data_IF_471905387675
#
_entry.id   IF_471905387675
#
_cell.length_a   1.000
_cell.length_b   1.000
_cell.length_c   1.000
_cell.angle_alpha   90.00
_cell.angle_beta   90.00
_cell.angle_gamma   90.00
#
_symmetry.space_group_name_H-M   'P 1'
#
loop_
_entity.id
_entity.type
_entity.pdbx_description
1 polymer ?
#
# COMPACT_ATOMS: atom_id res chain seq x y z
N UNK A 1 -13.20 18.91 -1.48
CA UNK A 1 -13.88 17.53 -1.32
C UNK A 1 -12.99 17.00 0.12
N UNK A 2 -13.20 16.88 1.37
CA UNK A 2 -12.40 15.83 2.43
C UNK A 2 -12.36 14.51 1.36
N UNK A 3 -10.86 14.46 1.75
CA UNK A 3 -10.13 12.63 1.11
C UNK A 3 -10.40 12.13 2.12
N UNK A 4 -11.68 11.06 2.33
CA UNK A 4 -11.74 9.47 2.78
C UNK A 4 -11.35 8.30 2.02
N UNK A 5 -9.72 7.83 3.17
CA UNK A 5 -9.00 6.79 2.10
C UNK A 5 -10.10 5.25 2.42
N UNK A 6 -10.44 4.82 1.13
CA UNK A 6 -10.76 3.12 1.59
C UNK A 6 -10.30 2.29 2.31
N UNK A 7 -11.18 1.41 2.82
CA UNK A 7 -11.04 0.44 3.75
C UNK A 7 -9.97 -0.64 3.46
N UNK A 8 -8.93 -1.07 3.21
CA UNK A 8 -9.08 -2.76 3.50
C UNK A 8 -8.93 -3.63 4.25
N UNK A 9 -9.29 -4.76 3.94
CA UNK A 9 -9.72 -6.32 4.79
C UNK A 9 -8.48 -6.65 5.41
N UNK A 10 -8.19 -7.37 6.41
CA UNK A 10 -7.24 -8.14 7.32
C UNK A 10 -6.57 -8.63 6.70
N UNK A 11 -7.64 -9.89 5.62
CA UNK A 11 -7.25 -11.27 4.68
C UNK A 11 -6.20 -10.76 3.72
N UNK A 12 -6.62 -9.20 2.81
CA UNK A 12 -5.69 -8.96 1.74
C UNK A 12 -4.21 -8.25 2.45
N UNK A 13 -4.49 -7.63 3.73
CA UNK A 13 -3.04 -7.27 3.91
C UNK A 13 -2.15 -8.64 4.62
N UNK A 14 -2.64 -9.53 4.99
CA UNK A 14 -2.40 -11.10 5.59
C UNK A 14 -1.83 -11.70 4.35
N UNK A 15 -2.32 -11.73 3.04
CA UNK A 15 -1.60 -11.92 1.86
C UNK A 15 -0.38 -10.96 1.14
N UNK A 16 -0.35 -10.17 1.91
CA UNK A 16 1.13 -9.48 1.13
C UNK A 16 2.01 -9.26 2.32
N UNK A 17 1.23 -9.74 3.80
CA UNK A 17 2.43 -10.04 4.41
C UNK A 17 3.52 -11.43 4.32
N UNK A 18 2.30 -12.27 3.73
CA UNK A 18 2.80 -13.80 3.79
C UNK A 18 3.51 -14.04 2.37
N UNK A 19 3.31 -13.31 1.40
CA UNK A 19 4.20 -13.29 -0.05
C UNK A 19 5.72 -13.02 0.47
N UNK A 20 6.40 -13.88 0.56
CA UNK A 20 8.09 -13.71 0.19
C UNK A 20 8.84 -13.23 -1.00
N UNK A 21 7.66 -12.57 -1.70
CA UNK A 21 8.51 -11.94 -3.09
C UNK A 21 8.35 -10.42 -2.62
N UNK A 22 7.49 -9.68 -1.88
CA UNK A 22 7.19 -8.88 -1.57
C UNK A 22 7.81 -8.19 -0.31
N UNK A 23 8.18 -6.86 -0.26
CA UNK A 23 9.22 -6.40 0.70
C UNK A 23 8.23 -5.33 1.07
N UNK A 24 8.48 -5.67 2.55
CA UNK A 24 8.09 -4.34 3.54
C UNK A 24 8.58 -3.08 3.22
N UNK A 25 8.11 -1.94 3.40
CA UNK A 25 8.96 -0.82 2.91
C UNK A 25 8.78 -0.18 1.90
N UNK A 26 8.97 -1.35 0.80
CA UNK A 26 8.97 -1.15 -0.68
C UNK A 26 8.21 -1.54 -1.96
N UNK A 27 7.42 -2.60 -1.59
CA UNK A 27 6.66 -2.71 -2.70
C UNK A 27 5.09 -2.38 -1.36
N UNK A 28 4.67 -2.26 -0.42
CA UNK A 28 3.95 -2.22 0.49
C UNK A 28 4.66 -1.58 1.71
N UNK A 29 4.08 -0.52 2.41
CA UNK A 29 4.02 -0.10 3.97
C UNK A 29 2.82 0.01 4.45
N UNK A 30 3.00 -0.46 6.12
CA UNK A 30 2.08 -0.63 6.66
C UNK A 30 2.36 0.03 7.86
N UNK A 31 1.71 1.18 8.32
CA UNK A 31 1.91 2.15 9.21
C UNK A 31 0.97 2.35 10.43
N UNK A 32 1.68 1.71 11.50
CA UNK A 32 0.82 1.60 12.45
C UNK A 32 1.13 3.00 13.51
N UNK A 33 -0.50 3.30 13.95
CA UNK A 33 -0.19 4.79 14.69
C UNK A 33 -0.27 5.14 16.24
N UNK A 34 -0.54 3.43 16.32
CA UNK A 34 -0.76 3.35 17.79
C UNK A 34 0.35 4.26 18.78
N UNK A 35 0.04 4.96 20.06
CA UNK A 35 0.31 5.48 20.74
C UNK A 35 0.98 4.59 21.86
N UNK A 36 0.52 4.92 23.19
CA UNK A 36 1.01 4.04 24.68
C UNK A 36 -0.05 2.20 24.13
N UNK A 37 -0.85 2.79 23.53
CA UNK A 37 -1.43 0.70 22.72
C UNK A 37 -0.82 -0.03 21.71
N UNK A 38 0.70 0.71 21.75
CA UNK A 38 1.21 -0.01 20.65
C UNK A 38 1.89 -1.52 21.08
N UNK A 39 2.23 -1.69 22.68
CA UNK A 39 2.82 -3.33 23.29
C UNK A 39 1.85 -4.17 22.90
N UNK A 40 2.09 -5.56 23.08
CA UNK A 40 1.73 -6.58 22.85
C UNK A 40 1.22 -6.72 21.65
N UNK A 41 1.64 -6.52 20.91
CA UNK A 41 2.39 -7.01 19.39
C UNK A 41 2.10 -6.17 17.86
N UNK A 42 2.57 -6.62 17.09
CA UNK A 42 2.24 -5.52 16.05
C UNK A 42 2.34 -6.34 14.66
N UNK A 43 1.55 -5.55 13.25
CA UNK A 43 1.86 -6.45 12.10
C UNK A 43 3.33 -6.40 11.74
N UNK A 44 3.85 -7.75 11.19
CA UNK A 44 5.00 -7.86 11.03
C UNK A 44 5.96 -7.04 9.73
N UNK A 45 6.98 -6.20 10.07
CA UNK A 45 7.71 -5.63 9.54
C UNK A 45 6.35 -3.62 9.02
N UNK A 46 5.46 -3.80 9.44
CA UNK A 46 5.28 -2.53 9.93
C UNK A 46 6.21 -1.43 10.71
N UNK A 47 5.52 -0.28 10.04
CA UNK A 47 6.36 1.24 10.82
C UNK A 47 5.51 1.52 12.01
N UNK A 48 6.03 1.70 13.01
CA UNK A 48 5.34 2.28 14.60
C UNK A 48 5.56 4.14 13.89
N UNK A 49 4.61 4.49 14.12
CA UNK A 49 4.54 6.16 13.84
C UNK A 49 3.26 6.95 14.63
N UNK A 50 3.38 7.40 16.05
CA UNK A 50 2.46 7.46 16.83
C UNK A 50 2.08 8.44 16.61
N UNK A 51 0.51 8.76 16.45
CA UNK A 51 -0.54 9.82 16.42
C UNK A 51 -0.26 11.36 16.76
N UNK A 52 0.29 11.18 17.93
CA UNK A 52 0.41 12.09 18.56
C UNK A 52 2.07 13.08 18.01
N UNK A 53 3.11 12.07 17.56
CA UNK A 53 4.37 12.76 16.27
C UNK A 53 3.96 12.89 15.09
N UNK A 54 2.49 11.95 14.61
CA UNK A 54 2.73 11.87 13.12
C UNK A 54 2.90 13.46 12.02
N UNK A 55 2.44 14.45 12.64
CA UNK A 55 2.23 15.56 11.65
C UNK A 55 3.72 15.84 11.75
N UNK A 56 4.51 15.97 12.97
CA UNK A 56 6.07 16.24 12.48
C UNK A 56 6.66 15.24 11.67
N UNK A 57 6.33 13.97 11.72
CA UNK A 57 6.87 12.95 11.30
C UNK A 57 6.62 12.66 9.46
N UNK A 58 5.66 13.40 9.09
CA UNK A 58 4.72 13.03 7.57
C UNK A 58 5.95 14.13 6.75
N UNK A 59 6.87 14.75 6.59
CA UNK A 59 7.56 15.36 5.86
C UNK A 59 8.59 13.99 5.47
N UNK A 60 9.37 13.32 6.64
CA UNK A 60 10.08 12.33 6.54
C UNK A 60 9.65 11.17 6.10
N UNK A 61 8.46 10.50 6.61
CA UNK A 61 7.51 9.46 5.71
C UNK A 61 7.43 9.84 4.36
N UNK A 62 6.83 10.93 4.39
CA UNK A 62 6.73 11.28 2.07
C UNK A 62 8.25 11.21 1.75
N UNK A 63 9.31 11.77 2.25
CA UNK A 63 10.17 11.50 1.63
C UNK A 63 11.61 10.41 1.35
N UNK A 64 11.11 9.18 2.56
CA UNK A 64 11.49 7.58 2.49
C UNK A 64 10.41 7.05 2.11
N UNK A 65 9.68 7.09 1.95
CA UNK A 65 8.73 6.19 1.13
C UNK A 65 7.29 6.74 0.11
N UNK A 66 7.46 7.54 -0.54
CA UNK A 66 6.81 8.14 -1.67
C UNK A 66 6.71 7.69 -2.86
N UNK A 67 7.70 6.51 -3.38
CA UNK A 67 7.90 5.76 -3.80
C UNK A 67 7.51 3.94 -3.58
N UNK A 68 6.80 3.97 -2.50
CA UNK A 68 5.82 2.43 -2.04
C UNK A 68 4.46 2.60 -2.89
N UNK A 69 4.36 1.67 -3.89
CA UNK A 69 2.50 2.01 -4.31
C UNK A 69 1.56 1.87 -3.32
N UNK A 70 1.62 1.06 -2.53
CA UNK A 70 0.70 0.52 -1.20
C UNK A 70 0.62 0.94 0.21
N UNK A 71 0.19 1.90 0.51
CA UNK A 71 0.40 2.70 2.36
C UNK A 71 -0.51 2.25 2.77
N UNK A 72 -1.13 1.10 3.83
CA UNK A 72 -1.72 0.94 4.97
C UNK A 72 -2.04 1.55 6.11
N UNK A 73 -2.65 2.36 6.82
CA UNK A 73 -2.72 3.29 8.00
C UNK A 73 -3.75 2.22 9.05
N UNK A 74 -3.40 2.16 10.25
CA UNK A 74 -4.16 1.33 11.40
C UNK A 74 -3.40 1.67 12.47
N UNK A 75 -4.68 2.07 13.38
CA UNK A 75 -4.36 2.19 14.75
C UNK A 75 -5.14 0.91 15.60
N UNK A 76 -5.66 0.97 16.98
CA UNK A 76 -6.05 -0.07 17.38
C UNK A 76 -7.54 -0.54 16.99
N UNK A 77 -8.53 -0.10 16.88
CA UNK A 77 -9.51 0.08 15.98
C UNK A 77 -9.82 0.51 14.74
N UNK A 78 -8.94 1.38 14.29
CA UNK A 78 -9.15 2.19 13.22
C UNK A 78 -10.43 3.30 13.00
N UNK A 79 -11.24 3.34 14.04
CA UNK A 79 -12.08 4.46 14.21
C UNK A 79 -11.82 6.10 13.80
N UNK A 80 -10.98 6.22 14.72
CA UNK A 80 -10.28 8.01 14.18
C UNK A 80 -8.63 7.73 13.98
N UNK A 81 -7.80 7.52 14.70
CA UNK A 81 -6.54 7.56 14.17
C UNK A 81 -5.84 7.31 13.11
N UNK A 82 -6.36 6.09 12.54
CA UNK A 82 -6.29 5.72 11.85
C UNK A 82 -6.67 6.34 10.37
N UNK A 83 -8.15 6.49 9.98
CA UNK A 83 -8.72 7.36 8.83
C UNK A 83 -8.35 8.83 8.72
N UNK A 84 -8.01 9.60 10.23
CA UNK A 84 -7.03 10.83 10.17
C UNK A 84 -6.14 10.88 9.34
N UNK A 85 -5.12 9.67 9.97
CA UNK A 85 -4.05 9.65 9.70
C UNK A 85 -3.30 9.12 7.93
N UNK A 86 -4.07 8.95 7.34
CA UNK A 86 -4.55 7.92 6.08
C UNK A 86 -4.84 9.51 4.98
N UNK A 87 -6.15 10.37 5.84
CA UNK A 87 -6.13 11.59 5.52
C UNK A 87 -4.89 12.44 5.13
N UNK A 88 -4.24 12.66 6.11
CA UNK A 88 -3.32 13.88 6.60
C UNK A 88 -2.10 13.36 5.69
N UNK A 89 -1.49 12.16 5.74
CA UNK A 89 -0.68 11.54 4.53
C UNK A 89 -1.35 11.64 3.34
N UNK A 90 -1.94 11.63 2.86
CA UNK A 90 -2.55 11.88 1.18
C UNK A 90 -2.83 13.55 1.02
N UNK A 91 -3.50 14.04 1.98
CA UNK A 91 -3.44 16.05 1.65
C UNK A 91 -2.11 15.96 1.96
N UNK A 92 -0.66 15.14 2.29
CA UNK A 92 0.52 15.99 2.71
C UNK A 92 1.46 15.54 0.63
N UNK A 93 0.97 14.00 0.45
CA UNK A 93 1.32 14.14 -0.89
C UNK A 93 0.83 14.78 -1.79
N UNK A 94 -0.42 14.47 -1.71
CA UNK A 94 -1.23 16.01 -2.74
C UNK A 94 0.02 17.44 -3.21
N UNK A 95 -0.23 17.51 -2.00
CA UNK A 95 0.88 19.04 -1.50
C UNK A 95 2.47 19.01 -2.17
N UNK A 96 3.02 17.94 -1.95
CA UNK A 96 4.26 18.03 -2.70
C UNK A 96 4.23 17.70 -3.92
N UNK A 97 3.04 17.60 -4.54
CA UNK A 97 3.30 17.69 -5.93
C UNK A 97 3.82 16.07 -6.27
N UNK A 98 3.74 14.98 -5.30
CA UNK A 98 4.29 13.54 -5.87
C UNK A 98 3.96 12.90 -6.57
N UNK A 99 3.84 12.84 -7.40
CA UNK A 99 3.22 11.49 -8.96
C UNK A 99 4.20 10.64 -8.92
N UNK A 100 4.13 9.17 -8.47
CA UNK A 100 5.29 8.28 -7.96
C UNK A 100 5.17 7.64 -9.74
N UNK A 101 6.58 7.56 -9.77
CA UNK A 101 7.20 7.11 -10.86
C UNK A 101 6.85 4.99 -10.54
N UNK A 102 6.47 4.94 -11.15
CA UNK A 102 6.77 3.20 -11.05
C UNK A 102 7.33 2.98 -12.89
N UNK A 103 8.00 2.56 -12.70
CA UNK A 103 9.15 1.75 -14.49
C UNK A 103 8.11 0.62 -14.20
N UNK A 104 7.08 0.55 -15.18
CA UNK A 104 6.19 -0.90 -15.64
C UNK A 104 7.31 -0.98 -16.74
N UNK A 105 7.94 -2.27 -16.57
CA UNK A 105 8.35 -2.99 -18.07
C UNK A 105 7.01 -3.76 -18.76
N UNK A 106 7.04 -2.92 -19.90
CA UNK A 106 6.05 -3.72 -20.65
C UNK A 106 6.70 -5.16 -22.01
N UNK A 107 6.14 -6.39 -21.30
CA UNK A 107 6.21 -7.22 -22.07
C UNK A 107 4.88 -7.33 -22.66
N UNK A 108 5.30 -6.80 -24.57
CA UNK A 108 4.32 -7.11 -25.51
C UNK A 108 4.25 -5.73 -26.53
N UNK A 109 5.32 -4.66 -26.61
CA UNK A 109 5.15 -3.94 -27.52
C UNK A 109 5.92 -5.12 -28.49
N UNK A 110 5.40 -5.08 -29.51
CA UNK A 110 4.75 -3.84 -30.58
C UNK A 110 3.44 -3.82 -30.86
N UNK A 111 2.40 -4.58 -30.49
CA UNK A 111 1.03 -4.83 -31.21
C UNK A 111 0.21 -4.04 -31.35
N UNK A 112 -0.05 -3.74 -29.78
CA UNK A 112 -0.79 -2.37 -29.15
C UNK A 112 -0.62 -1.00 -30.42
N UNK A 113 0.96 -0.89 -30.79
CA UNK A 113 0.89 0.46 -31.45
C UNK A 113 0.43 1.14 -32.35
N UNK A 114 0.25 -0.37 -33.24
CA UNK A 114 0.00 -0.94 -34.32
C UNK A 114 -1.46 -0.69 -34.71
N UNK A 115 -2.52 -1.17 -34.00
CA UNK A 115 -3.43 -1.35 -33.59
C UNK A 115 -4.54 -0.07 -32.99
N UNK A 116 -3.58 1.08 -32.21
CA UNK A 116 -4.22 1.88 -31.97
C UNK A 116 -3.98 3.25 -33.17
N UNK A 117 -3.13 3.38 -33.27
CA UNK A 117 -2.53 3.79 -35.00
C UNK A 117 -3.68 3.43 -35.76
N UNK A 118 -4.18 2.46 -35.68
CA UNK A 118 -4.97 2.28 -37.00
C UNK A 118 -6.44 2.35 -36.95
N UNK A 119 -6.42 2.36 -35.67
CA UNK A 119 -7.88 2.80 -34.92
C UNK A 119 -8.25 4.13 -34.81
N UNK A 120 -7.16 4.84 -33.98
CA UNK A 120 -7.30 6.30 -34.00
C UNK A 120 -6.62 7.76 -34.57
N UNK A 121 -6.10 7.43 -35.06
CA UNK A 121 -4.77 8.09 -36.32
C UNK A 121 -4.88 9.56 -36.37
N UNK A 122 -5.98 10.26 -36.14
CA UNK A 122 -6.12 11.63 -36.01
C UNK A 122 -6.09 12.40 -34.99
N UNK A 123 -6.34 11.26 -33.86
CA UNK A 123 -6.48 11.95 -32.47
C UNK A 123 -5.45 11.89 -31.42
N UNK A 124 -4.45 11.21 -32.01
CA UNK A 124 -3.28 10.79 -31.50
C UNK A 124 -2.25 11.74 -31.17
N UNK A 125 -2.23 12.70 -31.85
CA UNK A 125 -1.21 13.92 -32.36
C UNK A 125 -1.20 14.80 -31.28
N UNK A 126 -2.23 15.42 -30.79
CA UNK A 126 -2.63 16.18 -29.71
C UNK A 126 -2.42 15.91 -28.40
N UNK A 127 -2.94 14.67 -27.84
CA UNK A 127 -2.50 13.92 -26.52
C UNK A 127 -0.74 13.80 -26.80
N UNK A 128 0.26 13.77 -27.21
CA UNK A 128 1.56 13.13 -27.45
C UNK A 128 1.91 14.36 -27.31
N UNK A 129 1.97 15.30 -27.82
CA UNK A 129 2.61 16.98 -27.39
C UNK A 129 2.68 17.29 -26.02
N UNK A 130 1.35 17.47 -25.27
CA UNK A 130 1.65 17.44 -23.77
C UNK A 130 2.16 17.13 -23.03
N UNK A 131 2.48 15.57 -23.43
CA UNK A 131 2.87 14.46 -22.40
C UNK A 131 4.12 14.61 -22.39
N UNK A 132 4.99 14.70 -23.36
CA UNK A 132 6.41 15.33 -23.41
C UNK A 132 7.11 16.57 -23.37
N UNK A 133 6.54 17.72 -22.10
CA UNK A 133 6.85 18.84 -21.75
C UNK A 133 8.73 18.74 -22.20
N UNK A 134 8.99 19.51 -23.09
CA UNK A 134 10.10 20.62 -22.91
C UNK A 134 11.34 20.66 -22.54
N UNK A 135 12.60 20.06 -23.25
CA UNK A 135 13.56 20.38 -23.77
C UNK A 135 14.36 19.02 -24.88
N UNK A 136 15.40 19.53 -25.00
CA UNK A 136 16.24 18.58 -25.72
C UNK A 136 15.52 18.44 -27.53
N UNK A 137 14.71 18.45 -27.84
CA UNK A 137 13.66 17.83 -29.01
C UNK A 137 14.54 18.82 -30.31
N UNK A 138 15.48 19.83 -30.02
CA UNK A 138 15.52 21.04 -31.20
C UNK A 138 17.27 21.03 -31.75
N UNK A 139 17.78 19.99 -31.58
CA UNK A 139 18.79 20.17 -32.19
C UNK A 139 19.25 18.67 -32.85
N UNK A 140 18.26 17.97 -34.02
CA UNK A 140 18.71 16.87 -34.69
C UNK A 140 18.06 16.94 -35.81
N UNK A 141 17.63 18.21 -36.86
CA UNK A 141 16.62 18.15 -38.04
C UNK A 141 17.24 18.80 -38.80
N UNK A 142 18.90 19.49 -39.32
CA UNK A 142 18.84 20.24 -40.10
C UNK A 142 20.51 20.22 -41.18
N UNK A 143 21.15 18.81 -40.99
CA UNK A 143 21.82 18.38 -41.45
C UNK A 143 22.26 16.92 -42.04
N UNK A 144 20.94 16.80 -43.19
CA UNK A 144 21.28 15.10 -43.62
C UNK A 144 20.80 15.34 -44.81
N UNK A 145 21.83 16.18 -45.77
CA UNK A 145 21.98 16.25 -47.16
C UNK A 145 23.05 15.39 -47.58
N UNK A 146 23.14 13.92 -48.30
CA UNK A 146 23.99 14.10 -49.26
C UNK A 146 25.10 13.13 -49.07
N UNK A 147 25.06 12.22 -48.94
CA UNK A 147 26.25 11.19 -49.70
C UNK A 147 27.27 10.38 -48.47
N UNK A 148 27.57 9.10 -49.41
CA UNK A 148 28.54 8.09 -49.39
C UNK A 148 28.30 6.76 -48.37
N UNK A 149 28.78 5.65 -49.15
CA UNK A 149 28.97 4.36 -48.79
C UNK A 149 29.55 4.09 -47.58
N UNK A 150 28.52 3.57 -46.28
CA UNK A 150 29.24 3.28 -45.45
C UNK A 150 28.24 1.86 -44.88
N UNK A 151 29.00 0.69 -44.88
CA UNK A 151 28.40 -0.30 -44.11
C UNK A 151 26.88 -0.40 -43.27
N UNK A 152 25.43 -0.72 -43.25
CA UNK A 152 24.34 -0.48 -42.71
C UNK A 152 24.92 -1.67 -41.61
N UNK A 153 25.29 -0.96 -40.48
CA UNK A 153 24.98 -1.95 -39.14
C UNK A 153 23.70 -1.83 -38.89
N UNK A 154 23.22 -3.06 -38.74
CA UNK A 154 21.99 -3.29 -38.07
C UNK A 154 22.18 -2.39 -36.61
N UNK A 155 20.96 -1.37 -36.53
CA UNK A 155 20.56 -0.43 -35.42
C UNK A 155 20.38 -1.43 -33.99
N UNK A 156 21.56 -1.18 -33.47
CA UNK A 156 21.06 -1.89 -31.63
C UNK A 156 20.13 -2.00 -31.13
N UNK A 157 19.10 -3.32 -31.03
CA UNK A 157 17.92 -3.14 -30.19
C UNK A 157 17.74 -1.82 -29.66
N UNK A 158 16.76 -1.16 -30.04
CA UNK A 158 16.01 0.38 -29.22
C UNK A 158 15.70 -0.31 -27.73
N UNK A 159 16.61 0.13 -26.90
CA UNK A 159 16.50 0.05 -25.02
C UNK A 159 14.66 -0.16 -25.16
N UNK A 160 14.17 -1.39 -24.36
CA UNK A 160 12.60 -1.28 -23.73
C UNK A 160 12.03 -0.24 -23.69
N UNK A 161 11.06 0.84 -24.14
CA UNK A 161 10.48 1.76 -24.21
C UNK A 161 9.71 1.47 -22.85
N UNK A 162 10.10 2.22 -21.26
CA UNK A 162 8.70 2.15 -20.06
C UNK A 162 8.15 2.93 -20.49
N UNK A 163 6.75 2.83 -20.47
CA UNK A 163 5.55 3.94 -20.14
C UNK A 163 5.60 4.16 -18.72
N UNK A 164 5.81 5.32 -18.49
CA UNK A 164 6.31 6.36 -16.97
C UNK A 164 4.76 6.53 -17.02
N UNK A 165 4.21 5.50 -16.05
CA UNK A 165 2.66 5.66 -15.20
C UNK A 165 3.08 6.59 -13.82
N UNK A 166 2.61 7.75 -14.43
CA UNK A 166 2.19 8.30 -13.10
C UNK A 166 1.56 8.02 -12.19
N UNK A 167 1.85 7.33 -11.01
CA UNK A 167 0.92 6.86 -9.96
C UNK A 167 1.06 7.22 -8.73
N UNK A 168 0.26 7.68 -7.96
CA UNK A 168 0.29 8.25 -6.66
C UNK A 168 0.29 6.97 -5.70
N UNK A 169 1.05 7.03 -4.69
CA UNK A 169 0.97 6.01 -3.74
C UNK A 169 -1.03 5.96 -3.48
N UNK A 170 -0.97 4.15 -3.46
CA UNK A 170 -2.58 4.33 -2.82
C UNK A 170 -3.11 4.06 -1.54
N UNK A 171 -3.04 4.66 -0.93
CA UNK A 171 -3.55 4.92 0.43
C UNK A 171 -4.92 4.45 1.24
N UNK A 172 -4.86 3.27 2.07
CA UNK A 172 -5.79 2.35 2.52
C UNK A 172 -5.66 2.11 3.99
N UNK A 173 -7.31 2.13 4.51
CA UNK A 173 -6.94 2.01 6.18
C UNK A 173 -7.13 0.74 6.60
N UNK A 174 -6.75 -0.11 7.43
CA UNK A 174 -7.02 -1.56 7.83
C UNK A 174 -8.56 -1.53 8.47
N UNK A 175 -9.28 -2.09 8.10
CA UNK A 175 -10.28 -2.60 8.82
C UNK A 175 -10.79 -2.90 10.04
N UNK A 176 -10.85 -2.83 11.18
CA UNK A 176 -11.04 -3.03 12.81
C UNK A 176 -9.84 -3.11 13.08
N UNK A 177 -9.17 -2.49 12.56
CA UNK A 177 -7.40 -2.19 13.54
C UNK A 177 -6.41 -3.29 13.80
N UNK A 178 -5.99 -3.20 14.36
CA UNK A 178 -4.70 -4.10 15.19
C UNK A 178 -5.62 -5.19 16.04
N UNK A 179 -6.86 -4.90 16.66
CA UNK A 179 -7.56 -5.62 17.56
C UNK A 179 -8.07 -6.71 16.76
N UNK A 180 -8.66 -6.41 15.47
CA UNK A 180 -9.30 -7.29 14.48
C UNK A 180 -8.35 -8.01 14.02
N UNK A 181 -6.98 -7.70 13.73
CA UNK A 181 -6.29 -8.61 13.24
C UNK A 181 -5.88 -9.53 14.14
N UNK A 182 -5.51 -9.08 15.61
CA UNK A 182 -5.20 -9.99 16.44
C UNK A 182 -5.90 -11.08 16.67
N UNK A 183 -7.42 -10.47 16.93
CA UNK A 183 -8.62 -11.80 17.23
C UNK A 183 -8.34 -12.76 16.10
N UNK A 184 -7.98 -12.25 14.83
CA UNK A 184 -7.96 -13.27 13.25
C UNK A 184 -6.98 -13.68 13.36
N UNK A 185 -5.26 -13.79 14.31
CA UNK A 185 -3.92 -14.11 13.22
C UNK A 185 -3.35 -14.44 14.98
N UNK A 186 -3.85 -14.40 15.95
CA UNK A 186 -3.12 -14.82 17.67
C UNK A 186 -2.76 -15.86 17.04
N UNK A 187 -3.36 -16.85 16.37
CA UNK A 187 -2.48 -18.53 16.56
C UNK A 187 -1.70 -18.48 15.43
N UNK A 188 -1.04 -17.36 14.34
CA UNK A 188 -0.61 -17.56 13.62
C UNK A 188 0.80 -16.82 13.94
N UNK A 189 1.92 -16.96 14.51
CA UNK A 189 2.75 -16.24 14.72
C UNK A 189 3.57 -15.55 13.61
N UNK A 190 3.49 -16.10 12.50
CA UNK A 190 4.10 -15.46 11.34
C UNK A 190 3.46 -14.28 11.06
N UNK A 191 2.34 -14.04 12.00
CA UNK A 191 1.46 -12.54 11.43
C UNK A 191 0.98 -11.60 12.59
N UNK A 192 1.71 -12.11 13.32
CA UNK A 192 1.84 -10.64 14.62
C UNK A 192 3.46 -10.93 15.30
N UNK A 193 4.14 -9.95 14.79
CA UNK A 193 5.62 -9.65 15.45
C UNK A 193 5.59 -8.73 16.59
N UNK A 194 6.83 -9.01 17.93
CA UNK A 194 6.69 -9.01 19.01
C UNK A 194 5.21 -9.43 20.15
N UNK A 195 4.80 -10.32 19.85
CA UNK A 195 3.86 -10.81 20.31
C UNK A 195 3.94 -11.18 22.00
N UNK A 196 3.32 -10.13 22.41
CA UNK A 196 3.20 -10.92 24.44
C UNK A 196 2.08 -11.24 25.12
N UNK A 197 1.32 -12.05 24.78
CA UNK A 197 -0.08 -12.69 25.53
C UNK A 197 -0.52 -12.27 26.73
N UNK A 198 0.59 -11.76 27.57
CA UNK A 198 0.01 -10.88 28.86
C UNK A 198 -0.64 -9.96 28.91
N UNK A 199 -0.49 -8.81 27.80
CA UNK A 199 -0.97 -7.87 27.80
C UNK A 199 -2.47 -8.50 27.22
N UNK A 200 -2.77 -9.17 26.60
CA UNK A 200 -4.00 -9.53 26.05
C UNK A 200 -4.52 -10.78 27.11
N UNK A 201 -4.71 -11.51 27.98
CA UNK A 201 -4.47 -11.97 29.14
C UNK A 201 -5.47 -10.91 29.60
N UNK A 202 -7.03 -11.12 30.04
CA UNK A 202 -7.41 -10.13 31.16
C UNK A 202 -7.17 -11.09 32.33
N UNK A 203 -6.84 -10.74 33.33
CA UNK A 203 -6.28 -10.91 34.67
C UNK A 203 -7.74 -11.94 35.13
N UNK A 204 -8.83 -12.82 34.49
CA UNK A 204 -9.98 -12.90 35.23
C UNK A 204 -9.92 -14.23 34.31
N UNK A 205 -9.10 -14.65 33.43
CA UNK A 205 -9.52 -16.02 32.79
C UNK A 205 -8.36 -17.55 33.24
N UNK A 206 -7.70 -16.65 34.69
CA UNK A 206 -7.26 -17.76 35.28
C UNK A 206 -8.34 -18.79 35.84
N UNK A 207 -8.57 -20.36 35.46
CA UNK A 207 -9.68 -21.27 36.49
C UNK A 207 -8.72 -21.18 37.81
N UNK A 208 -9.50 -20.43 38.36
CA UNK A 208 -9.85 -20.91 40.18
C UNK A 208 -11.20 -20.92 40.19
N UNK A 209 -11.86 -21.80 39.38
CA UNK A 209 -13.26 -22.41 39.69
C UNK A 209 -12.93 -23.48 40.72
N UNK A 210 -13.45 -23.58 41.73
CA UNK A 210 -13.30 -24.65 42.47
C UNK A 210 -14.85 -24.84 41.75
N UNK A 211 -15.05 -26.24 42.30
CA UNK A 211 -16.23 -26.84 41.17
C UNK A 211 -17.49 -26.66 41.41
N UNK A 212 -18.09 -25.60 41.72
CA UNK A 212 -18.89 -25.10 42.63
C UNK A 212 -20.25 -24.38 41.77
N UNK A 213 -19.89 -23.69 41.23
CA UNK A 213 -20.55 -22.00 40.77
C UNK A 213 -21.14 -22.74 39.08
N UNK A 214 -22.29 -23.26 38.95
CA UNK A 214 -22.77 -23.62 38.10
C UNK A 214 -23.02 -22.14 37.30
N UNK A 215 -22.74 -22.06 35.63
CA UNK A 215 -22.07 -21.10 34.86
C UNK A 215 -23.80 -20.62 34.90
N UNK A 216 -24.31 -19.57 35.20
CA UNK A 216 -25.50 -19.07 34.44
C UNK A 216 -25.18 -19.16 32.72
N UNK A 217 -25.72 -19.25 32.16
CA UNK A 217 -26.15 -18.84 30.23
C UNK A 217 -26.73 -17.52 30.61
N UNK A 218 -25.27 -16.28 30.40
CA UNK A 218 -25.80 -15.11 29.81
C UNK A 218 -26.02 -15.63 28.16
N UNK A 219 -27.60 -15.44 27.77
CA UNK A 219 -27.87 -15.90 26.88
C UNK A 219 -28.23 -14.54 26.27
N UNK A 220 -27.79 -13.45 26.37
CA UNK A 220 -27.61 -12.30 25.29
C UNK A 220 -26.21 -11.93 24.77
N UNK A 221 -25.31 -12.89 24.53
CA UNK A 221 -23.81 -12.18 24.09
C UNK A 221 -24.07 -12.53 22.76
N UNK A 222 -24.49 -10.89 22.03
CA UNK A 222 -23.96 -10.83 20.57
C UNK A 222 -22.85 -11.56 19.74
N UNK A 223 -22.43 -12.07 20.11
CA UNK A 223 -21.32 -13.13 19.44
C UNK A 223 -20.98 -14.05 19.72
N UNK A 224 -22.23 -14.84 20.15
CA UNK A 224 -22.14 -16.43 20.32
C UNK A 224 -23.14 -16.70 19.06
N UNK A 225 -23.76 -15.80 18.45
CA UNK A 225 -24.45 -16.11 17.45
C UNK A 225 -23.41 -16.45 16.15
N UNK A 226 -21.78 -16.27 15.71
CA UNK A 226 -20.83 -16.32 15.01
C UNK A 226 -19.98 -17.78 15.33
N UNK A 227 -20.14 -18.43 16.37
CA UNK A 227 -19.41 -19.53 16.14
C UNK A 227 -20.51 -21.12 15.45
N UNK A 228 -19.22 -21.20 14.94
CA UNK A 228 -19.93 -22.63 13.77
C UNK A 228 -20.04 -23.66 15.46
N UNK A 229 -21.30 -24.12 15.31
CA UNK A 229 -21.65 -24.88 15.72
C UNK A 229 -20.62 -26.27 15.51
N UNK A 230 -19.97 -26.93 16.58
CA UNK A 230 -19.33 -28.50 16.23
C UNK A 230 -20.56 -29.05 16.24
N UNK A 231 -20.97 -29.90 15.05
CA UNK A 231 -21.58 -31.07 14.77
C UNK A 231 -21.26 -31.87 13.65
#
# INVERSE_FOLDING_TARGET
>A
MSFAAPYIESDEVAALVRDKTLKSRKDYLVVDVRDDDFEGGNIPGALNVPSSVLLDRIPTLINEYAQVPKVVFHCAMSQVRGPKSARIYREALALNGIKTVQQVRREGGWALEREIKLKYGCYFRQIWDDIVDGSQAFRMMSTYSSNVQGSITPPQASQPRFITTILSPQVYVLRGGFDQWHARFKADPAMIENYRPDIWISEFDDNGGSEDEAIGADEDNPYLQYIPSQG
#
